data_IF_980365983836
#
_entry.id   IF_980365983836
#
_cell.length_a   1.000
_cell.length_b   1.000
_cell.length_c   1.000
_cell.angle_alpha   90.00
_cell.angle_beta   90.00
_cell.angle_gamma   90.00
#
_symmetry.space_group_name_H-M   'P 1'
#
loop_
_entity.id
_entity.type
_entity.pdbx_description
1 polymer ?
#
# COMPACT_ATOMS: atom_id res chain seq x y z
N UNK A 1 1.36 14.41 -15.81
CA UNK A 1 2.75 13.90 -16.55
C UNK A 1 2.32 12.34 -15.64
N UNK A 2 3.08 11.58 -16.60
CA UNK A 2 3.00 9.62 -16.16
C UNK A 2 4.35 9.42 -16.50
N UNK A 3 4.68 8.22 -15.47
CA UNK A 3 5.79 7.44 -15.11
C UNK A 3 5.34 6.26 -15.94
N UNK A 4 6.28 5.64 -16.43
CA UNK A 4 6.09 3.59 -17.17
C UNK A 4 7.29 3.11 -17.11
N UNK A 5 7.24 1.86 -17.04
CA UNK A 5 8.55 0.94 -17.40
C UNK A 5 8.63 0.77 -19.06
N UNK A 6 9.67 0.01 -19.46
CA UNK A 6 10.41 0.00 -20.82
C UNK A 6 9.01 -0.86 -21.71
N UNK A 7 7.70 -2.17 -20.78
CA UNK A 7 7.37 -2.69 -21.06
C UNK A 7 5.92 -2.20 -21.88
N UNK A 8 5.77 -0.77 -20.80
CA UNK A 8 4.92 0.11 -20.61
C UNK A 8 4.35 0.98 -21.59
N UNK A 9 5.78 1.31 -22.49
CA UNK A 9 5.85 2.47 -23.33
C UNK A 9 4.45 3.10 -24.27
N UNK A 10 3.77 1.90 -24.84
CA UNK A 10 2.43 2.15 -25.72
C UNK A 10 1.25 1.82 -24.42
N UNK A 11 1.48 2.40 -23.36
CA UNK A 11 0.28 1.77 -23.01
C UNK A 11 -0.62 3.10 -22.71
N UNK A 12 -2.08 3.18 -22.70
CA UNK A 12 -2.53 4.19 -22.90
C UNK A 12 -2.66 5.58 -21.82
N UNK A 13 -2.18 5.28 -21.01
CA UNK A 13 -1.42 6.42 -19.68
C UNK A 13 -0.32 7.29 -19.85
N UNK A 14 0.17 6.55 -20.83
CA UNK A 14 1.18 6.97 -21.72
C UNK A 14 1.04 7.91 -23.03
N UNK A 15 0.22 7.39 -24.02
CA UNK A 15 -0.59 8.26 -25.00
C UNK A 15 -1.37 9.47 -24.22
N UNK A 16 -2.07 9.11 -23.50
CA UNK A 16 -3.05 10.45 -23.06
C UNK A 16 -2.35 11.35 -21.96
N UNK A 17 -0.81 11.31 -21.97
CA UNK A 17 -0.51 12.36 -20.37
C UNK A 17 0.40 13.26 -21.60
N UNK A 18 0.04 14.48 -20.79
CA UNK A 18 0.64 15.69 -21.96
C UNK A 18 2.29 15.63 -21.51
N UNK A 19 2.79 14.38 -20.49
CA UNK A 19 4.17 14.37 -20.61
C UNK A 19 4.58 12.54 -20.26
N UNK A 20 5.25 12.55 -20.23
CA UNK A 20 5.74 10.81 -19.95
C UNK A 20 7.02 10.35 -19.72
N UNK A 21 7.92 9.84 -18.52
CA UNK A 21 8.85 9.32 -18.52
C UNK A 21 8.68 7.99 -18.49
N UNK A 22 10.02 7.34 -19.05
CA UNK A 22 10.43 6.26 -18.77
C UNK A 22 11.29 6.15 -17.51
N UNK A 23 10.92 5.12 -16.22
CA UNK A 23 11.21 5.19 -15.57
C UNK A 23 12.86 3.95 -14.95
N UNK A 24 12.45 2.82 -15.48
CA UNK A 24 13.25 1.85 -15.84
C UNK A 24 12.76 0.78 -16.12
N UNK A 25 13.38 -0.69 -16.50
CA UNK A 25 13.04 -1.70 -17.34
C UNK A 25 11.37 -2.14 -16.80
N UNK A 26 11.34 -3.44 -17.46
CA UNK A 26 10.64 -4.14 -17.07
C UNK A 26 9.74 -4.53 -15.77
N UNK A 27 10.64 -4.87 -14.79
CA UNK A 27 10.88 -5.16 -13.74
C UNK A 27 10.22 -4.63 -12.82
N UNK A 28 9.27 -4.10 -11.76
CA UNK A 28 8.61 -3.52 -11.21
C UNK A 28 9.57 -2.85 -9.88
N UNK A 29 10.37 -3.83 -9.43
CA UNK A 29 11.21 -3.47 -8.72
C UNK A 29 12.35 -2.46 -9.01
N UNK A 30 12.28 -2.21 -10.34
CA UNK A 30 13.50 -1.86 -10.77
C UNK A 30 12.93 -0.52 -11.75
N UNK A 31 11.24 -0.39 -11.63
CA UNK A 31 10.84 0.79 -11.76
C UNK A 31 10.04 1.35 -10.87
N UNK A 32 8.51 1.06 -11.28
CA UNK A 32 7.71 1.18 -10.33
C UNK A 32 7.70 1.77 -8.99
N UNK A 33 8.55 0.23 -7.93
CA UNK A 33 8.99 -0.21 -7.08
C UNK A 33 10.35 0.84 -6.80
N UNK A 34 10.89 1.82 -7.66
CA UNK A 34 11.90 2.62 -7.16
C UNK A 34 11.48 3.69 -6.77
N UNK A 35 11.82 3.90 -5.29
CA UNK A 35 10.87 5.38 -4.70
C UNK A 35 11.88 6.27 -5.50
N UNK A 36 12.90 6.18 -4.99
CA UNK A 36 14.69 6.99 -5.88
C UNK A 36 14.24 8.05 -7.07
N UNK A 37 13.62 6.92 -8.32
CA UNK A 37 13.35 7.36 -9.24
C UNK A 37 12.12 7.74 -9.79
N UNK A 38 10.90 7.38 -9.03
CA UNK A 38 9.96 8.31 -8.91
C UNK A 38 10.05 9.88 -8.74
N UNK A 39 10.38 9.92 -6.93
CA UNK A 39 11.18 10.79 -6.60
C UNK A 39 12.04 12.12 -7.22
N UNK A 40 13.05 11.44 -8.15
CA UNK A 40 13.48 12.32 -8.70
C UNK A 40 13.01 12.59 -10.01
N UNK A 41 12.10 11.85 -11.16
CA UNK A 41 11.43 12.19 -12.24
C UNK A 41 10.35 13.27 -11.39
N UNK A 42 9.47 13.07 -10.52
CA UNK A 42 8.55 14.25 -9.95
C UNK A 42 9.05 15.18 -9.85
N UNK A 43 10.11 15.52 -9.30
CA UNK A 43 11.02 17.13 -9.12
C UNK A 43 11.52 17.67 -10.28
N UNK A 44 12.22 16.76 -10.69
CA UNK A 44 13.04 16.82 -12.29
C UNK A 44 11.57 17.50 -13.24
N UNK A 45 10.46 16.74 -13.18
CA UNK A 45 9.68 17.57 -14.29
C UNK A 45 8.45 18.58 -13.36
N UNK A 46 8.82 18.77 -12.39
CA UNK A 46 8.08 20.35 -11.52
C UNK A 46 7.06 20.08 -11.17
N UNK A 47 6.83 18.70 -10.45
CA UNK A 47 5.20 18.20 -9.95
C UNK A 47 5.50 18.44 -8.88
N UNK A 48 4.03 19.06 -8.12
CA UNK A 48 3.75 19.40 -7.35
C UNK A 48 3.34 18.14 -5.88
N UNK A 49 2.82 16.81 -6.83
CA UNK A 49 2.45 15.94 -6.38
C UNK A 49 2.35 15.03 -6.55
N UNK A 50 2.18 13.84 -6.50
CA UNK A 50 2.38 12.16 -6.69
C UNK A 50 1.06 11.57 -6.38
N UNK A 51 0.48 10.87 -7.34
CA UNK A 51 -0.99 9.87 -7.01
C UNK A 51 0.02 8.95 -7.52
N UNK A 52 -0.26 7.84 -6.26
CA UNK A 52 0.38 6.21 -6.61
C UNK A 52 -0.45 5.49 -7.17
N UNK A 53 -2.07 5.49 -7.89
CA UNK A 53 -2.40 4.92 -8.41
C UNK A 53 -3.27 3.81 -7.31
N UNK A 54 -3.32 2.40 -7.59
CA UNK A 54 -3.16 1.31 -6.96
C UNK A 54 -2.50 0.19 -6.98
N UNK A 55 -2.27 -0.84 -5.87
CA UNK A 55 -1.04 -1.40 -5.99
C UNK A 55 -0.03 -0.88 -6.01
N UNK A 56 1.46 -1.48 -6.02
CA UNK A 56 2.68 -1.06 -5.86
C UNK A 56 2.79 -0.11 -4.67
N UNK A 57 2.95 0.87 -4.57
CA UNK A 57 3.28 2.24 -3.79
C UNK A 57 2.02 2.70 -2.83
N UNK A 58 1.54 2.54 -3.59
CA UNK A 58 0.12 3.04 -3.09
C UNK A 58 -0.68 2.53 -1.36
N UNK A 59 0.26 1.63 -0.99
CA UNK A 59 0.02 1.18 0.39
C UNK A 59 1.59 1.00 1.16
N UNK A 60 2.09 2.12 0.87
CA UNK A 60 3.38 1.78 1.12
C UNK A 60 3.99 3.54 1.94
N UNK A 61 3.59 3.15 3.50
CA UNK A 61 3.70 4.28 4.61
C UNK A 61 5.27 5.34 4.17
N UNK A 62 6.51 4.13 3.61
CA UNK A 62 7.72 5.30 3.73
C UNK A 62 7.28 6.01 2.56
N UNK A 63 6.95 5.31 1.59
CA UNK A 63 7.06 5.90 0.29
C UNK A 63 6.33 7.65 0.62
N UNK A 64 4.98 7.40 1.44
CA UNK A 64 4.16 8.70 1.68
C UNK A 64 4.68 9.62 2.43
N UNK A 65 5.78 9.10 3.12
CA UNK A 65 6.33 9.94 3.94
C UNK A 65 8.06 10.85 3.01
N UNK A 66 8.17 9.79 2.32
CA UNK A 66 9.55 9.91 1.41
C UNK A 66 8.81 11.31 0.55
N UNK A 67 7.66 11.24 -0.26
CA UNK A 67 6.83 12.10 -0.73
C UNK A 67 7.29 13.39 0.00
N UNK A 68 6.56 13.32 1.27
CA UNK A 68 6.45 14.90 1.99
C UNK A 68 7.56 15.40 2.25
N UNK A 69 8.35 14.40 2.73
CA UNK A 69 10.05 14.60 2.98
C UNK A 69 10.69 15.47 1.71
N UNK A 70 10.37 15.21 0.35
CA UNK A 70 10.79 15.61 -0.55
C UNK A 70 10.11 16.82 -1.05
N UNK A 71 8.80 18.08 -0.40
CA UNK A 71 8.04 18.40 -0.40
C UNK A 71 6.87 18.26 -1.85
N UNK A 72 6.61 17.05 -1.84
CA UNK A 72 5.73 16.66 -2.73
C UNK A 72 4.10 16.11 -2.03
N UNK A 73 3.14 16.57 -2.64
CA UNK A 73 1.99 16.07 -1.98
C UNK A 73 1.33 14.41 -2.53
N UNK A 74 1.82 13.45 -1.15
CA UNK A 74 1.36 12.27 -1.75
C UNK A 74 -0.43 12.52 -1.63
N UNK A 75 -1.19 12.02 -3.27
CA UNK A 75 -2.30 12.03 -2.99
C UNK A 75 -2.89 10.57 -2.94
N UNK A 76 -3.55 10.81 -0.88
CA UNK A 76 -3.86 9.32 -0.42
C UNK A 76 -3.67 9.55 1.18
N UNK A 77 -3.78 9.10 1.82
CA UNK A 77 -3.52 9.24 3.40
C UNK A 77 -2.12 9.42 3.68
N UNK A 78 -1.90 9.61 4.81
CA UNK A 78 -0.39 9.90 5.39
C UNK A 78 -0.11 8.57 5.36
N UNK A 79 1.06 8.36 5.44
CA UNK A 79 2.18 7.36 5.92
C UNK A 79 1.92 6.43 7.03
N UNK A 80 1.75 7.48 8.22
CA UNK A 80 0.86 7.19 9.73
C UNK A 80 -0.50 6.14 9.73
N UNK A 81 -1.32 6.75 8.59
CA UNK A 81 -2.79 6.23 8.46
C UNK A 81 -2.27 5.13 7.94
N UNK A 82 -1.56 4.71 6.72
CA UNK A 82 -1.06 3.72 6.28
C UNK A 82 -0.73 2.83 6.71
N UNK A 83 0.34 2.73 7.76
CA UNK A 83 0.85 1.99 8.67
C UNK A 83 -0.13 1.32 9.74
N UNK A 84 -1.00 2.28 10.06
CA UNK A 84 -2.21 1.55 11.06
C UNK A 84 -3.14 0.85 10.11
N UNK A 85 -3.66 1.02 9.42
CA UNK A 85 -4.80 0.64 8.19
C UNK A 85 -3.68 -1.08 8.10
N UNK A 86 -2.93 -1.22 7.76
CA UNK A 86 -1.77 -1.87 6.81
C UNK A 86 -1.61 -3.45 7.85
N UNK A 87 -1.74 -3.29 9.03
CA UNK A 87 -1.93 -3.93 10.20
C UNK A 87 -3.45 -4.72 10.27
N UNK A 88 -4.28 -5.76 10.07
CA UNK A 88 -4.98 -6.27 10.26
C UNK A 88 -5.60 -6.16 11.32
N UNK A 89 -4.68 -6.58 11.84
CA UNK A 89 -5.17 -6.97 13.87
C UNK A 89 -5.30 -5.18 14.33
N UNK A 90 -4.25 -4.41 14.26
CA UNK A 90 -4.21 -3.22 14.62
C UNK A 90 -5.45 -2.10 14.24
N UNK A 91 -5.90 -2.55 12.56
CA UNK A 91 -6.89 -1.93 12.39
C UNK A 91 -8.29 -2.10 12.70
N UNK A 92 -8.39 -3.77 13.19
CA UNK A 92 -9.76 -3.91 13.64
C UNK A 92 -9.71 -3.77 15.04
N UNK A 93 -8.74 -3.97 15.93
CA UNK A 93 -8.59 -3.37 16.84
C UNK A 93 -9.09 -1.86 17.28
N UNK A 94 -8.46 -1.04 16.15
CA UNK A 94 -8.80 0.73 16.07
C UNK A 94 -10.00 0.77 15.95
N UNK A 95 -10.84 -0.22 14.61
CA UNK A 95 -12.03 0.17 14.52
C UNK A 95 -13.09 -0.12 15.87
N UNK A 96 -12.80 -1.30 16.59
CA UNK A 96 -13.72 -1.67 17.45
C UNK A 96 -13.38 -0.76 18.89
N UNK A 97 -12.36 0.05 18.82
CA UNK A 97 -11.82 0.95 19.85
C UNK A 97 -12.39 2.61 19.41
N UNK A 98 -13.19 2.46 18.61
CA UNK A 98 -13.87 3.87 17.60
C UNK A 98 -15.52 2.92 17.72
N UNK A 99 -15.64 2.07 17.92
CA UNK A 99 -17.29 1.60 18.19
C UNK A 99 -17.62 1.52 16.93
N UNK A 100 -16.79 0.96 15.80
CA UNK A 100 -17.30 0.45 14.27
C UNK A 100 -17.32 -1.39 14.13
N UNK A 101 -18.59 -1.60 14.12
CA UNK A 101 -18.92 -3.03 14.64
C UNK A 101 -18.02 -4.14 13.33
N UNK A 102 -17.43 -4.84 13.96
CA UNK A 102 -15.87 -5.70 13.49
C UNK A 102 -16.63 -7.46 13.90
N UNK A 103 -16.34 -7.60 12.23
CA UNK A 103 -16.30 -9.06 12.39
C UNK A 103 -15.61 -10.18 14.23
N UNK A 104 -15.72 -10.94 14.41
CA UNK A 104 -15.56 -11.70 15.24
C UNK A 104 -14.04 -12.61 15.09
N UNK A 105 -12.95 -12.60 15.78
CA UNK A 105 -12.15 -13.12 15.49
C UNK A 105 -11.08 -13.29 16.56
N UNK A 106 -9.83 -13.99 16.09
CA UNK A 106 -8.59 -13.97 17.44
C UNK A 106 -8.22 -12.54 17.75
N UNK A 107 -7.68 -12.49 19.05
CA UNK A 107 -7.30 -10.74 19.57
C UNK A 107 -6.67 -10.23 19.34
N UNK A 108 -5.36 -11.13 18.18
CA UNK A 108 -3.73 -10.48 17.62
C UNK A 108 -3.73 -12.00 16.64
N UNK A 109 -2.64 -11.96 16.01
CA UNK A 109 -2.09 -12.47 15.70
C UNK A 109 -2.12 -14.38 16.56
N UNK A 110 -2.06 -15.00 15.87
CA UNK A 110 -1.71 -16.95 16.66
C UNK A 110 -0.49 -17.34 16.32
N UNK A 111 0.01 -17.90 17.50
CA UNK A 111 1.44 -18.05 16.87
C UNK A 111 1.99 -19.30 16.98
N UNK A 112 1.02 -20.49 17.02
CA UNK A 112 0.75 -21.65 16.99
C UNK A 112 -0.57 -22.58 16.82
N UNK A 113 -0.61 -23.37 16.17
CA UNK A 113 -2.02 -24.55 15.94
C UNK A 113 -2.79 -24.66 16.72
N UNK A 114 -2.07 -24.70 18.26
CA UNK A 114 -3.18 -24.76 19.28
C UNK A 114 -3.82 -23.87 19.47
N UNK A 115 -3.27 -22.43 19.42
CA UNK A 115 -3.44 -21.28 19.52
C UNK A 115 -5.11 -20.79 18.45
N UNK A 116 -4.88 -21.38 17.42
CA UNK A 116 -5.58 -21.57 16.28
C UNK A 116 -6.84 -21.78 16.29
N UNK A 117 -6.65 -23.10 17.08
CA UNK A 117 -7.89 -23.96 17.05
C UNK A 117 -8.48 -23.47 18.28
N UNK A 118 -8.20 -23.09 19.55
CA UNK A 118 -8.68 -22.27 20.64
C UNK A 118 -9.30 -20.86 20.20
N UNK A 119 -8.78 -20.10 19.54
CA UNK A 119 -9.35 -19.20 18.96
C UNK A 119 -10.75 -19.28 17.85
N UNK A 120 -10.37 -20.53 17.33
CA UNK A 120 -11.50 -20.86 16.05
C UNK A 120 -12.71 -21.14 16.89
N UNK A 121 -12.50 -21.89 18.14
CA UNK A 121 -13.82 -22.68 19.30
C UNK A 121 -14.25 -21.18 19.70
N UNK A 122 -13.71 -19.98 20.20
CA UNK A 122 -14.02 -19.20 20.89
C UNK A 122 -14.98 -18.36 19.67
N UNK A 123 -14.76 -17.87 18.45
CA UNK A 123 -15.09 -17.66 17.31
C UNK A 123 -16.54 -18.35 17.01
N UNK A 124 -16.63 -19.24 16.57
CA UNK A 124 -17.38 -20.36 16.22
C UNK A 124 -16.73 -21.23 14.49
N UNK A 125 -17.52 -21.96 14.35
CA UNK A 125 -17.25 -22.17 13.13
C UNK A 125 -17.98 -21.81 11.70
N UNK A 126 -18.26 -21.98 10.71
CA UNK A 126 -16.78 -21.70 9.98
C UNK A 126 -15.91 -20.55 10.54
N UNK A 127 -14.35 -20.58 10.59
CA UNK A 127 -13.22 -19.74 10.36
C UNK A 127 -12.68 -18.94 9.21
N UNK A 128 -12.40 -18.40 8.99
CA UNK A 128 -11.07 -18.19 7.84
C UNK A 128 -10.07 -17.86 8.99
N UNK A 129 -9.16 -18.24 8.34
CA UNK A 129 -7.53 -18.25 8.46
C UNK A 129 -6.77 -17.34 7.56
N UNK A 130 -6.42 -16.49 7.82
CA UNK A 130 -5.68 -15.55 6.98
C UNK A 130 -3.66 -14.96 7.53
N UNK A 131 -2.98 -14.86 7.13
CA UNK A 131 -1.68 -14.11 6.49
C UNK A 131 -1.63 -12.80 7.56
N UNK A 132 -1.25 -12.74 8.75
CA UNK A 132 -0.77 -11.17 9.46
C UNK A 132 -0.90 -10.36 8.39
N UNK A 133 0.26 -10.32 7.63
CA UNK A 133 0.85 -9.56 6.43
C UNK A 133 0.50 -10.46 4.83
N UNK A 134 -0.06 -9.67 3.72
CA UNK A 134 -0.12 -9.98 2.79
C UNK A 134 -1.61 -9.67 2.17
N UNK A 135 -1.83 -9.26 0.89
CA UNK A 135 -3.07 -9.23 0.24
C UNK A 135 -3.99 -10.14 0.28
N UNK A 136 -5.29 -9.53 0.56
CA UNK A 136 -6.27 -10.42 0.67
C UNK A 136 -6.85 -11.73 0.68
#
# INVERSE_FOLDING_TARGET
MAVYSQADADALHVQLAGQAVCIGPARAADSYLNQDALLTVAKATGCDGVHPGYGFLSENADFADACAAAGLTFIGPSGDAIRKAGSKSAARDLMRAAGVPVTPGSDGPVASVEEALAAAESVGYPVLLKASAGGG
#
